data_IF_721743121855
#
_entry.id   IF_721743121855
#
_cell.length_a   1.000
_cell.length_b   1.000
_cell.length_c   1.000
_cell.angle_alpha   90.00
_cell.angle_beta   90.00
_cell.angle_gamma   90.00
#
_symmetry.space_group_name_H-M   'P 1'
#
loop_
_entity.id
_entity.type
_entity.pdbx_description
1 polymer ?
#
# COMPACT_ATOMS: atom_id res chain seq x y z
N UNK A 1 -1.09 13.85 2.00
CA UNK A 1 -2.12 12.56 3.08
C UNK A 1 -2.46 11.58 2.55
N UNK A 2 -2.72 10.43 2.86
CA UNK A 2 -3.07 9.24 2.40
C UNK A 2 -4.39 9.23 1.50
N UNK A 3 -4.46 8.00 0.53
CA UNK A 3 -5.63 8.10 0.30
C UNK A 3 -6.78 7.35 1.16
N UNK A 4 -7.70 7.58 1.19
CA UNK A 4 -8.98 7.07 1.66
C UNK A 4 -9.05 5.82 1.82
N UNK A 5 -9.77 4.68 2.80
CA UNK A 5 -10.03 3.57 2.45
C UNK A 5 -11.04 3.21 1.52
N UNK A 6 -11.06 1.53 1.18
CA UNK A 6 -11.54 1.51 0.10
C UNK A 6 -13.00 1.54 0.78
N UNK A 7 -14.06 1.44 1.42
CA UNK A 7 -14.95 1.68 1.74
C UNK A 7 -15.49 3.16 1.12
N UNK A 8 -14.67 4.24 1.81
CA UNK A 8 -15.08 5.68 1.23
C UNK A 8 -15.26 5.52 0.00
N UNK A 9 -15.10 4.24 -1.10
CA UNK A 9 -15.09 4.48 -2.94
C UNK A 9 -16.21 3.46 -3.20
N UNK A 10 -17.30 3.85 -1.96
CA UNK A 10 -18.14 2.63 -1.98
C UNK A 10 -19.24 3.77 -2.26
N UNK A 11 -19.92 4.74 -1.84
CA UNK A 11 -20.25 6.22 -1.81
C UNK A 11 -20.51 6.30 -3.16
N UNK A 12 -19.23 7.04 -3.82
CA UNK A 12 -18.97 7.60 -5.26
C UNK A 12 -19.28 6.41 -6.36
N UNK A 13 -18.76 5.07 -6.12
CA UNK A 13 -19.17 4.22 -6.93
C UNK A 13 -20.50 4.09 -7.34
N UNK A 14 -21.27 4.08 -6.37
CA UNK A 14 -22.63 3.69 -6.44
C UNK A 14 -23.52 4.77 -7.25
N UNK A 15 -22.86 6.11 -6.90
CA UNK A 15 -23.44 7.40 -6.98
C UNK A 15 -23.39 7.27 -9.06
N UNK A 16 -22.04 7.55 -8.82
CA UNK A 16 -21.69 7.06 -10.56
C UNK A 16 -22.49 6.54 -11.12
N UNK A 17 -22.49 4.99 -11.13
CA UNK A 17 -22.91 3.87 -11.84
C UNK A 17 -24.34 4.32 -12.04
N UNK A 18 -25.34 4.82 -11.05
CA UNK A 18 -26.30 5.18 -11.05
C UNK A 18 -26.77 6.63 -12.04
N UNK A 19 -25.93 7.18 -12.41
CA UNK A 19 -25.86 8.47 -13.65
C UNK A 19 -25.65 7.47 -14.69
N UNK A 20 -25.27 6.13 -14.88
CA UNK A 20 -24.99 4.90 -16.16
C UNK A 20 -25.68 4.19 -16.43
N UNK A 21 -27.43 4.36 -16.41
CA UNK A 21 -27.80 2.85 -16.66
C UNK A 21 -26.98 2.09 -17.39
N UNK A 22 -26.95 2.16 -18.19
CA UNK A 22 -26.34 1.07 -19.50
C UNK A 22 -25.15 0.84 -19.48
N UNK A 23 -24.19 1.23 -18.03
CA UNK A 23 -23.07 0.72 -17.90
C UNK A 23 -21.84 2.12 -18.11
N UNK A 24 -21.22 1.86 -17.38
CA UNK A 24 -20.08 3.15 -17.37
C UNK A 24 -18.58 1.75 -17.90
N UNK A 25 -17.74 2.48 -18.19
CA UNK A 25 -16.47 1.99 -18.54
C UNK A 25 -15.83 2.33 -17.12
N UNK A 26 -14.91 0.92 -16.69
CA UNK A 26 -14.16 1.05 -15.03
C UNK A 26 -13.24 2.14 -15.17
N UNK A 27 -12.31 2.66 -16.04
CA UNK A 27 -11.49 4.13 -16.28
C UNK A 27 -12.58 5.34 -15.51
N UNK A 28 -13.93 5.70 -16.40
CA UNK A 28 -14.31 6.81 -16.05
C UNK A 28 -14.66 6.27 -14.75
N UNK A 29 -15.26 5.39 -14.34
CA UNK A 29 -15.87 5.02 -12.40
C UNK A 29 -14.76 5.13 -11.42
N UNK A 30 -13.59 4.96 -11.54
CA UNK A 30 -12.43 5.42 -11.13
C UNK A 30 -11.88 7.06 -11.18
N UNK A 31 -11.97 7.71 -12.40
CA UNK A 31 -11.55 9.00 -12.34
C UNK A 31 -13.02 9.22 -11.80
N UNK A 32 -13.71 9.07 -11.66
CA UNK A 32 -14.82 10.10 -11.00
C UNK A 32 -15.14 9.69 -9.37
N UNK A 33 -14.78 8.19 -8.97
CA UNK A 33 -14.78 8.67 -7.72
C UNK A 33 -13.61 8.95 -6.77
N UNK A 34 -12.48 9.06 -7.96
CA UNK A 34 -11.20 9.71 -7.59
C UNK A 34 -11.56 12.05 -7.31
N UNK A 35 -12.35 12.05 -8.23
CA UNK A 35 -13.13 13.45 -8.23
C UNK A 35 -13.83 14.07 -6.92
N UNK A 36 -15.00 12.81 -6.80
CA UNK A 36 -15.61 13.19 -6.11
C UNK A 36 -15.30 13.08 -4.62
N UNK A 37 -14.34 12.19 -4.23
CA UNK A 37 -13.46 12.27 -3.00
C UNK A 37 -12.31 13.36 -2.88
N UNK A 38 -12.48 14.34 -3.80
CA UNK A 38 -11.45 15.34 -3.79
C UNK A 38 -9.93 15.25 -4.21
N UNK A 39 -9.13 13.44 -4.34
CA UNK A 39 -8.00 13.61 -4.39
C UNK A 39 -6.99 14.36 -5.04
N UNK A 40 -5.58 14.32 -4.21
CA UNK A 40 -5.19 15.61 -4.99
C UNK A 40 -3.77 14.79 -6.11
N UNK A 41 -3.41 15.29 -6.37
CA UNK A 41 -2.17 14.71 -7.36
C UNK A 41 -1.93 13.73 -6.95
N UNK A 42 -0.93 14.26 -5.77
CA UNK A 42 0.15 12.81 -5.07
C UNK A 42 -0.88 11.47 -4.54
N UNK A 43 -2.10 12.11 -4.29
CA UNK A 43 -2.93 10.72 -3.70
C UNK A 43 -3.28 9.85 -4.97
N UNK A 44 -3.21 10.39 -6.43
CA UNK A 44 -3.63 9.72 -7.32
C UNK A 44 -2.14 9.60 -8.16
N UNK A 45 -0.92 9.58 -7.58
CA UNK A 45 -0.16 8.86 -8.12
C UNK A 45 0.42 7.74 -7.37
N UNK A 46 -0.04 7.53 -5.81
CA UNK A 46 0.07 6.60 -4.84
C UNK A 46 -0.22 5.37 -5.70
N UNK A 47 0.77 4.73 -5.31
CA UNK A 47 0.83 2.95 -6.02
C UNK A 47 1.05 1.63 -4.96
N UNK A 48 0.50 0.89 -4.82
CA UNK A 48 0.54 -0.48 -3.67
C UNK A 48 1.63 -1.05 -4.35
N UNK A 49 2.29 -2.35 -3.85
CA UNK A 49 3.38 -2.99 -3.73
C UNK A 49 3.21 -3.33 -5.01
N UNK A 50 2.01 -3.60 -5.25
CA UNK A 50 1.70 -4.63 -6.91
C UNK A 50 2.13 -3.89 -8.34
N UNK A 51 2.44 -2.33 -7.70
CA UNK A 51 2.76 -1.42 -9.36
C UNK A 51 1.31 -0.54 -9.74
N UNK A 52 -0.22 -1.12 -8.91
CA UNK A 52 -1.30 -0.47 -9.28
C UNK A 52 -1.37 0.95 -8.77
N UNK A 53 -1.89 1.60 -9.11
CA UNK A 53 -2.59 2.87 -8.54
C UNK A 53 -3.62 2.53 -7.53
N UNK A 54 -3.05 3.35 -5.94
CA UNK A 54 -4.02 2.74 -4.73
C UNK A 54 -5.50 2.96 -5.08
N UNK A 55 -6.09 4.13 -5.84
CA UNK A 55 -7.05 4.76 -5.46
C UNK A 55 -7.75 3.70 -6.53
N UNK A 56 -7.31 3.40 -7.80
CA UNK A 56 -7.42 2.66 -9.03
C UNK A 56 -8.22 0.73 -7.90
N UNK A 57 -7.13 0.37 -7.15
CA UNK A 57 -7.07 -0.76 -6.40
C UNK A 57 -8.37 -0.58 -5.55
N UNK A 58 -8.75 0.53 -4.83
CA UNK A 58 -9.36 0.74 -4.04
C UNK A 58 -10.62 0.99 -4.02
N UNK A 59 -11.29 1.42 -5.62
CA UNK A 59 -12.78 1.71 -6.01
C UNK A 59 -12.33 0.50 -6.97
N UNK A 60 -11.76 -0.68 -7.62
CA UNK A 60 -11.86 -2.33 -7.24
C UNK A 60 -12.59 -2.66 -6.21
N UNK A 61 -12.24 -2.74 -4.73
CA UNK A 61 -12.69 -3.35 -3.66
C UNK A 61 -13.95 -2.93 -3.69
N UNK A 62 -14.55 -1.31 -4.19
CA UNK A 62 -15.64 -0.72 -3.50
C UNK A 62 -16.86 -1.58 -4.49
N UNK A 63 -15.99 -1.52 -5.61
CA UNK A 63 -17.45 -2.40 -6.82
C UNK A 63 -17.31 -3.81 -6.47
N UNK A 64 -16.74 -5.06 -5.46
CA UNK A 64 -16.63 -5.88 -5.74
C UNK A 64 -17.63 -5.91 -4.02
N UNK A 65 -17.30 -4.99 -3.20
CA UNK A 65 -18.73 -5.08 -2.12
C UNK A 65 -20.15 -5.16 -2.52
N UNK A 66 -20.16 -4.03 -3.86
CA UNK A 66 -21.32 -3.46 -4.36
C UNK A 66 -21.92 -4.66 -4.94
N UNK A 67 -20.95 -5.49 -5.58
CA UNK A 67 -21.28 -6.81 -6.78
C UNK A 67 -21.61 -7.55 -5.69
N UNK A 68 -20.99 -8.07 -4.65
CA UNK A 68 -21.34 -9.32 -3.32
C UNK A 68 -22.72 -8.65 -2.97
N UNK A 69 -22.82 -7.53 -2.52
CA UNK A 69 -24.30 -7.03 -1.82
C UNK A 69 -25.68 -7.33 -3.49
N UNK A 70 -25.17 -7.61 -4.86
CA UNK A 70 -26.46 -7.65 -5.23
C UNK A 70 -26.52 -6.14 -6.17
N UNK A 71 -26.57 -5.07 -5.51
CA UNK A 71 -26.53 -3.79 -6.14
C UNK A 71 -25.25 -3.08 -7.55
N UNK A 72 -24.24 -4.13 -7.81
CA UNK A 72 -23.89 -3.97 -8.87
C UNK A 72 -23.55 -5.10 -9.79
N UNK A 73 -22.73 -5.00 -11.10
CA UNK A 73 -22.33 -6.09 -11.75
C UNK A 73 -21.84 -5.67 -12.77
N UNK A 74 -20.88 -6.47 -13.71
CA UNK A 74 -19.91 -6.34 -14.58
C UNK A 74 -21.05 -7.02 -15.49
N UNK A 75 -21.28 -5.94 -16.87
CA UNK A 75 -21.90 -6.21 -18.35
C UNK A 75 -20.84 -6.87 -19.05
N UNK A 76 -19.31 -6.27 -19.35
CA UNK A 76 -18.53 -6.98 -19.77
C UNK A 76 -17.34 -6.50 -19.35
N UNK A 77 -15.88 -7.30 -19.79
CA UNK A 77 -14.83 -7.11 -19.68
C UNK A 77 -14.89 -5.21 -19.30
N UNK A 78 -14.81 -4.74 -18.41
CA UNK A 78 -13.86 -2.94 -18.31
C UNK A 78 -15.11 -2.12 -18.20
N UNK A 79 -16.64 -3.36 -18.11
CA UNK A 79 -17.67 -1.85 -18.04
C UNK A 79 -18.32 -2.44 -16.78
N UNK A 80 -18.89 -1.66 -15.70
CA UNK A 80 -19.83 -1.53 -14.66
C UNK A 80 -21.05 -1.21 -14.71
N UNK A 81 -22.09 -1.85 -14.18
CA UNK A 81 -23.43 -0.88 -14.24
C UNK A 81 -24.23 -1.43 -12.53
N UNK A 82 -25.29 -1.03 -12.85
CA UNK A 82 -26.42 -1.26 -11.34
C UNK A 82 -26.98 -2.26 -11.82
N UNK A 83 -27.21 -3.03 -10.73
CA UNK A 83 -28.87 -4.07 -10.96
C UNK A 83 -29.96 -3.26 -10.88
N UNK A 84 -30.82 -3.67 -11.39
CA UNK A 84 -32.25 -3.16 -10.72
C UNK A 84 -32.30 -3.14 -9.46
N UNK A 85 -31.68 -3.68 -8.54
CA UNK A 85 -31.82 -3.82 -6.94
C UNK A 85 -30.79 -2.64 -6.52
N UNK A 86 -29.83 -2.11 -7.14
CA UNK A 86 -29.06 -0.94 -6.95
C UNK A 86 -29.60 -0.31 -7.63
N UNK A 87 -29.88 0.49 -8.66
CA UNK A 87 -30.85 1.26 -9.39
C UNK A 87 -32.23 1.55 -8.09
N UNK A 88 -32.77 0.47 -7.92
CA UNK A 88 -34.06 1.01 -6.55
C UNK A 88 -33.31 1.40 -5.36
N UNK A 89 -32.45 0.80 -5.19
CA UNK A 89 -31.72 1.32 -3.95
C UNK A 89 -31.22 2.69 -3.94
N UNK A 90 -30.81 3.21 -4.58
CA UNK A 90 -30.14 4.77 -4.89
C UNK A 90 -31.70 5.34 -5.36
N UNK A 91 -32.20 4.76 -5.54
CA UNK A 91 -33.95 5.80 -5.78
C UNK A 91 -34.48 6.42 -4.37
N UNK A 92 -34.24 5.09 -3.47
CA UNK A 92 -34.92 4.84 -2.05
C UNK A 92 -33.68 5.62 -0.85
N UNK A 93 -32.24 5.82 -1.38
CA UNK A 93 -31.42 6.77 -0.51
C UNK A 93 -30.76 7.90 -1.15
N UNK A 94 -31.96 8.83 -1.86
CA UNK A 94 -31.27 10.31 -2.50
C UNK A 94 -29.92 10.78 -2.43
N UNK A 95 -29.99 10.61 -0.33
CA UNK A 95 -28.51 11.29 0.10
C UNK A 95 -27.75 10.34 0.14
N UNK A 96 -26.11 10.55 0.47
CA UNK A 96 -24.67 10.26 0.72
C UNK A 96 -25.04 8.96 1.84
N UNK A 97 -24.80 7.67 1.79
CA UNK A 97 -24.90 6.88 2.40
C UNK A 97 -23.61 7.27 3.90
N UNK A 98 -24.72 7.07 4.76
CA UNK A 98 -23.71 7.20 6.27
C UNK A 98 -22.90 6.32 6.56
N UNK A 99 -22.11 6.65 7.41
CA UNK A 99 -21.03 5.77 7.65
C UNK A 99 -21.97 4.23 8.44
N UNK A 100 -22.46 4.00 8.97
CA UNK A 100 -22.90 2.90 9.16
C UNK A 100 -23.66 1.87 8.20
N UNK A 101 -23.81 2.73 6.63
CA UNK A 101 -24.48 2.02 6.13
C UNK A 101 -23.12 1.49 4.67
N UNK A 102 -22.02 2.76 5.11
CA UNK A 102 -20.95 2.39 4.33
C UNK A 102 -20.14 0.78 4.71
N UNK A 103 -20.02 1.14 6.11
CA UNK A 103 -19.70 -0.09 7.36
C UNK A 103 -20.41 -1.69 6.52
N UNK A 104 -21.44 -1.93 7.22
CA UNK A 104 -22.46 -2.36 6.63
C UNK A 104 -21.90 -3.29 5.09
N UNK A 105 -21.79 -2.46 4.09
CA UNK A 105 -21.65 -2.80 2.70
C UNK A 105 -19.96 -3.44 2.99
N UNK A 106 -19.11 -2.93 3.69
CA UNK A 106 -17.58 -3.22 3.32
C UNK A 106 -17.74 -4.40 4.45
N UNK A 107 -18.36 -4.92 5.49
CA UNK A 107 -18.47 -6.06 6.59
C UNK A 107 -19.04 -7.42 5.82
N UNK A 108 -20.11 -6.83 6.05
CA UNK A 108 -21.40 -8.30 6.21
C UNK A 108 -21.13 -8.84 4.67
N UNK A 109 -20.26 -8.60 3.60
CA UNK A 109 -20.62 -9.49 2.40
C UNK A 109 -19.01 -10.37 2.08
N UNK A 110 -18.05 -10.03 3.16
CA UNK A 110 -17.05 -10.53 3.02
C UNK A 110 -16.76 -12.19 3.00
N UNK A 111 -17.95 -12.91 3.06
CA UNK A 111 -18.12 -14.63 3.30
C UNK A 111 -19.03 -14.97 1.71
N UNK A 112 -19.34 -14.01 1.14
CA UNK A 112 -20.37 -14.40 0.40
C UNK A 112 -19.91 -14.93 -1.33
N UNK A 113 -19.54 -16.06 -1.40
CA UNK A 113 -19.34 -16.88 -2.87
C UNK A 113 -20.05 -16.22 -4.23
N UNK A 114 -19.06 -15.34 -4.79
CA UNK A 114 -20.10 -14.98 -6.10
C UNK A 114 -20.26 -16.09 -7.18
N UNK A 115 -20.97 -17.60 -6.79
CA UNK A 115 -21.08 -18.54 -7.40
C UNK A 115 -22.59 -19.02 -7.83
N UNK A 116 -23.34 -18.24 -7.07
CA UNK A 116 -24.50 -18.48 -7.35
C UNK A 116 -25.30 -17.07 -6.96
N UNK A 117 -25.91 -16.82 -8.04
CA UNK A 117 -27.02 -15.55 -7.65
C UNK A 117 -28.32 -15.97 -7.59
N UNK A 118 -28.68 -16.49 -6.03
CA UNK A 118 -29.75 -16.36 -5.12
C UNK A 118 -30.30 -15.87 -3.97
N UNK A 119 -31.02 -15.36 -3.91
CA UNK A 119 -31.54 -14.93 -2.03
C UNK A 119 -30.76 -14.04 -1.83
N UNK A 120 -31.33 -12.73 -1.48
CA UNK A 120 -30.95 -11.58 -0.96
C UNK A 120 -31.22 -11.96 0.81
N UNK A 121 -30.64 -12.28 1.12
CA UNK A 121 -30.60 -12.52 3.34
C UNK A 121 -30.78 -11.03 3.59
N UNK A 122 -31.54 -11.40 4.36
CA UNK A 122 -32.26 -10.27 5.14
C UNK A 122 -31.63 -10.10 6.59
N UNK A 123 -31.55 -8.40 7.04
CA UNK A 123 -30.35 -7.33 7.36
C UNK A 123 -30.88 -8.13 8.95
N UNK A 124 -29.82 -8.46 9.98
CA UNK A 124 -29.97 -8.13 11.36
C UNK A 124 -28.93 -7.47 11.93
N UNK A 125 -28.16 -6.23 12.57
CA UNK A 125 -27.07 -5.69 12.50
C UNK A 125 -26.77 -6.59 14.18
N UNK A 126 -25.50 -6.96 14.28
CA UNK A 126 -24.88 -7.36 15.55
C UNK A 126 -23.92 -6.32 16.04
N UNK A 127 -23.63 -5.82 17.26
CA UNK A 127 -22.47 -4.68 17.51
C UNK A 127 -20.94 -5.30 17.41
N UNK A 128 -20.53 -4.82 16.71
CA UNK A 128 -19.00 -5.12 16.52
C UNK A 128 -18.07 -4.13 16.90
N UNK A 129 -17.12 -4.55 17.89
CA UNK A 129 -15.81 -3.78 18.12
C UNK A 129 -14.97 -3.05 17.30
N UNK A 130 -14.43 -1.69 17.97
CA UNK A 130 -14.09 -0.76 17.44
C UNK A 130 -12.34 -1.18 16.91
N UNK A 131 -12.20 -2.06 17.13
CA UNK A 131 -10.79 -3.03 16.60
C UNK A 131 -11.23 -3.80 15.05
N UNK A 132 -12.30 -4.08 15.06
CA UNK A 132 -12.83 -5.05 13.68
C UNK A 132 -13.29 -3.88 12.86
N UNK A 133 -13.31 -2.43 13.27
CA UNK A 133 -13.55 -1.44 12.28
C UNK A 133 -12.73 -0.85 11.45
N UNK A 134 -11.46 -0.97 11.28
CA UNK A 134 -10.31 -0.45 10.82
C UNK A 134 -9.76 -1.70 10.26
N UNK A 135 -9.76 -2.96 10.71
CA UNK A 135 -9.32 -3.92 9.61
C UNK A 135 -10.64 -4.57 8.81
N UNK A 136 -12.12 -4.42 9.08
CA UNK A 136 -13.30 -3.94 8.19
C UNK A 136 -13.10 -3.10 7.06
N UNK A 137 -12.74 -1.92 7.17
CA UNK A 137 -12.08 -1.21 6.24
C UNK A 137 -10.89 -0.92 5.54
N UNK A 138 -10.43 -1.98 5.45
CA UNK A 138 -9.02 -2.16 4.82
C UNK A 138 -9.64 -2.93 3.93
N UNK A 139 -8.78 -3.07 2.51
CA UNK A 139 -8.79 -4.15 1.99
C UNK A 139 -7.97 -5.06 2.14
N UNK A 140 -8.00 -6.34 1.15
CA UNK A 140 -7.29 -7.27 1.29
C UNK A 140 -5.81 -7.16 1.39
N UNK A 141 -5.62 -6.80 -0.20
CA UNK A 141 -4.38 -5.61 -0.74
C UNK A 141 -3.98 -4.96 0.51
N UNK A 142 -4.35 -3.94 1.03
CA UNK A 142 -4.06 -3.04 2.10
C UNK A 142 -3.47 -3.87 3.42
N UNK A 143 -4.46 -4.60 3.76
CA UNK A 143 -3.70 -5.77 4.82
C UNK A 143 -2.51 -6.59 4.77
N UNK A 144 -2.95 -7.23 3.66
CA UNK A 144 -1.31 -7.99 2.97
C UNK A 144 -0.58 -7.19 3.09
N UNK A 145 -0.45 -5.49 2.53
CA UNK A 145 0.95 -4.60 2.28
C UNK A 145 1.47 -4.17 3.87
N UNK A 146 0.25 -4.15 4.66
CA UNK A 146 0.47 -4.17 6.30
C UNK A 146 1.30 -5.07 6.73
N UNK A 147 1.00 -6.51 6.38
CA UNK A 147 1.47 -7.44 7.33
C UNK A 147 2.93 -7.80 6.60
N UNK A 148 3.11 -7.39 5.60
CA UNK A 148 4.71 -6.76 4.42
C UNK A 148 5.38 -6.32 5.43
N UNK A 149 4.61 -5.21 5.39
CA UNK A 149 5.50 -3.98 6.11
C UNK A 149 5.97 -4.12 7.96
N UNK A 150 5.22 -4.80 8.37
CA UNK A 150 5.31 -5.63 9.68
C UNK A 150 6.29 -6.38 9.53
N UNK A 151 6.34 -7.11 8.73
CA UNK A 151 7.69 -8.30 8.58
C UNK A 151 8.80 -7.60 8.64
N UNK A 152 8.86 -6.62 7.66
CA UNK A 152 9.88 -5.56 6.89
C UNK A 152 10.73 -4.91 8.15
N UNK A 153 10.09 -4.21 8.83
CA UNK A 153 10.21 -4.05 10.09
C UNK A 153 10.89 -4.42 10.86
N UNK A 154 10.23 -5.77 11.35
CA UNK A 154 10.60 -6.73 12.45
C UNK A 154 12.01 -7.36 11.55
N UNK A 155 12.22 -7.69 10.41
CA UNK A 155 13.27 -8.01 9.60
C UNK A 155 14.29 -6.61 9.98
N UNK A 156 13.89 -5.52 10.42
CA UNK A 156 14.72 -5.12 9.81
C UNK A 156 15.54 -4.53 11.16
N UNK A 157 14.66 -4.29 11.94
CA UNK A 157 15.14 -4.41 13.60
C UNK A 157 15.86 -5.59 14.07
N UNK A 158 15.76 -6.76 13.67
CA UNK A 158 16.46 -8.22 14.04
C UNK A 158 17.93 -7.80 13.33
N UNK A 159 17.77 -7.11 12.37
CA UNK A 159 18.99 -7.00 11.10
C UNK A 159 20.19 -6.28 11.96
N UNK A 160 19.50 -5.29 12.34
CA UNK A 160 19.95 -3.54 13.00
C UNK A 160 20.88 -4.04 13.99
N UNK A 161 20.09 -5.23 15.20
CA UNK A 161 20.24 -5.77 16.59
C UNK A 161 22.08 -6.35 15.97
N UNK A 162 21.63 -7.44 15.04
CA UNK A 162 22.63 -8.18 14.45
C UNK A 162 23.78 -7.14 14.31
N UNK A 163 23.55 -6.53 13.28
CA UNK A 163 24.88 -5.59 13.13
C UNK A 163 25.61 -4.73 14.38
N UNK A 164 24.75 -4.98 15.25
CA UNK A 164 24.93 -3.89 16.38
C UNK A 164 26.04 -4.95 17.64
N UNK A 165 25.70 -6.44 17.47
CA UNK A 165 26.73 -7.18 18.00
C UNK A 165 27.69 -7.33 17.10
N UNK A 166 27.89 -7.14 16.03
CA UNK A 166 29.47 -7.47 15.57
C UNK A 166 30.74 -6.79 16.19
N UNK A 167 31.46 -7.81 15.80
CA UNK A 167 32.96 -7.31 15.98
C UNK A 167 33.28 -5.61 15.04
N UNK A 168 34.06 -4.58 15.58
CA UNK A 168 34.33 -3.49 14.91
C UNK A 168 34.54 -3.74 13.62
N UNK A 169 35.84 -4.64 13.29
CA UNK A 169 36.72 -5.00 12.55
C UNK A 169 35.43 -5.40 11.47
N UNK A 170 34.68 -6.23 11.50
CA UNK A 170 33.32 -6.85 11.38
C UNK A 170 32.54 -6.13 10.65
N UNK A 171 32.01 -5.18 11.29
CA UNK A 171 31.21 -3.62 10.40
C UNK A 171 32.04 -3.29 9.72
N UNK A 172 32.96 -2.93 10.23
CA UNK A 172 34.07 -1.69 9.05
C UNK A 172 34.02 -2.76 7.76
N UNK A 173 33.95 -3.82 7.47
CA UNK A 173 33.93 -4.96 6.45
C UNK A 173 32.52 -4.73 5.78
N UNK A 174 31.25 -4.74 6.73
CA UNK A 174 30.02 -4.64 5.96
C UNK A 174 29.58 -3.17 5.79
N UNK A 175 29.90 -2.38 5.99
CA UNK A 175 29.69 -1.25 5.15
C UNK A 175 30.82 -0.95 4.25
N UNK A 176 32.06 -1.06 4.20
CA UNK A 176 32.21 -1.35 2.98
C UNK A 176 31.94 -2.29 1.44
N UNK A 177 31.04 -3.16 2.66
CA UNK A 177 30.31 -3.72 1.26
C UNK A 177 28.90 -3.45 0.45
N UNK A 178 28.37 -2.75 1.87
CA UNK A 178 27.09 -2.14 1.71
C UNK A 178 27.16 -0.56 0.12
N UNK A 179 28.28 -0.23 0.34
CA UNK A 179 28.97 0.95 -0.07
C UNK A 179 29.40 0.58 -1.43
N UNK A 180 30.15 -0.78 -1.66
CA UNK A 180 30.28 -1.02 -2.63
C UNK A 180 29.12 -1.43 -3.74
N UNK A 181 27.97 -2.37 -3.14
CA UNK A 181 26.82 -2.58 -3.47
C UNK A 181 25.74 -1.44 -4.00
N UNK A 182 25.80 -0.53 -3.12
CA UNK A 182 25.84 0.52 -3.67
C UNK A 182 26.19 1.56 -5.30
N UNK A 183 27.62 0.62 -5.67
CA UNK A 183 27.91 1.39 -6.90
C UNK A 183 29.18 2.36 -6.17
N UNK A 184 29.68 2.15 -5.05
CA UNK A 184 30.99 3.43 -4.82
C UNK A 184 31.94 2.18 -5.06
N UNK A 185 33.08 2.78 -6.30
CA UNK A 185 33.83 2.06 -6.74
C UNK A 185 33.62 0.36 -7.72
N UNK A 186 34.22 0.98 -9.09
CA UNK A 186 33.75 0.42 -10.12
C UNK A 186 34.25 -1.05 -10.09
N UNK A 187 35.35 -1.11 -9.34
CA UNK A 187 35.49 -3.03 -9.39
C UNK A 187 36.62 -2.74 -7.69
N UNK A 188 36.29 -4.28 -7.64
CA UNK A 188 36.36 -5.03 -5.88
C UNK A 188 37.50 -4.68 -5.80
N UNK A 189 38.80 -4.15 -6.81
CA UNK A 189 39.89 -3.56 -6.41
C UNK A 189 40.33 -2.20 -6.15
N UNK A 190 39.03 -1.54 -5.93
CA UNK A 190 39.53 0.27 -6.01
C UNK A 190 38.71 0.33 -4.48
N UNK A 191 38.26 -0.71 -3.80
CA UNK A 191 37.97 -0.68 -2.23
C UNK A 191 39.14 -1.13 -1.36
N UNK A 192 40.53 -0.13 -0.78
CA UNK A 192 40.97 -0.64 -0.37
C UNK A 192 40.67 -0.19 1.64
N UNK A 193 40.54 -1.75 1.74
CA UNK A 193 40.60 -1.47 3.70
C UNK A 193 41.60 -1.30 3.76
N UNK A 194 41.76 0.14 5.14
CA UNK A 194 42.81 0.94 5.77
C UNK A 194 42.40 0.76 7.21
N UNK A 195 42.78 0.12 7.93
CA UNK A 195 42.51 -0.08 9.41
C UNK A 195 43.70 -0.69 10.34
N UNK A 196 43.54 0.21 11.32
CA UNK A 196 44.50 -0.02 12.50
C UNK A 196 45.17 1.50 13.00
N UNK A 197 45.68 1.08 14.64
CA UNK A 197 46.00 2.23 15.41
C UNK A 197 47.49 2.93 14.41
N UNK A 198 46.85 4.04 14.23
CA UNK A 198 47.77 5.08 13.64
C UNK A 198 47.15 5.71 11.92
N UNK A 199 45.70 5.44 11.56
CA UNK A 199 45.45 5.80 10.36
C UNK A 199 43.93 7.06 10.19
N UNK A 200 44.72 7.97 11.78
CA UNK A 200 43.39 8.61 11.90
C UNK A 200 41.50 8.26 12.04
N UNK A 201 41.46 6.81 12.12
CA UNK A 201 40.28 6.84 11.69
C UNK A 201 39.63 6.31 10.25
N UNK A 202 40.52 6.44 9.54
CA UNK A 202 39.88 6.33 8.16
C UNK A 202 39.87 4.54 8.47
N UNK A 203 38.62 4.05 8.14
CA UNK A 203 38.25 2.46 7.71
C UNK A 203 38.29 1.80 6.27
N UNK A 204 38.23 2.72 5.66
CA UNK A 204 38.48 2.62 3.42
C UNK A 204 38.71 3.31 3.04
N UNK A 205 38.94 3.03 1.68
CA UNK A 205 39.21 4.07 0.80
C UNK A 205 38.69 3.57 -0.48
N UNK A 206 37.63 4.21 -1.24
CA UNK A 206 37.11 3.61 -2.17
C UNK A 206 37.38 4.56 -3.58
N UNK A 207 37.87 4.44 -4.51
CA UNK A 207 38.42 5.01 -5.49
C UNK A 207 36.72 5.00 -6.29
N UNK A 208 36.46 5.95 -7.08
CA UNK A 208 35.26 6.15 -7.82
C UNK A 208 35.56 5.92 -9.34
N UNK A 209 36.66 6.83 -9.55
CA UNK A 209 37.66 5.97 -10.74
C UNK A 209 38.65 5.25 -11.28
N UNK A 210 38.99 4.98 -12.70
CA UNK A 210 40.08 3.74 -12.68
C UNK A 210 41.62 4.09 -12.35
N UNK A 211 41.67 5.95 -12.54
CA UNK A 211 42.67 6.10 -12.10
C UNK A 211 43.16 6.47 -11.08
N UNK A 212 41.80 6.50 -9.85
CA UNK A 212 41.70 6.81 -8.95
C UNK A 212 42.23 8.00 -8.29
N UNK A 213 41.61 9.64 -8.77
CA UNK A 213 41.81 10.61 -8.87
C UNK A 213 40.54 10.83 -7.94
N UNK A 214 39.38 10.24 -7.93
CA UNK A 214 38.35 10.77 -6.63
C UNK A 214 38.30 9.66 -5.95
N UNK A 215 38.45 9.90 -4.86
CA UNK A 215 38.58 9.22 -3.32
C UNK A 215 37.37 9.45 -2.69
N UNK A 216 37.00 8.37 -1.93
CA UNK A 216 35.77 8.88 -0.89
C UNK A 216 36.64 7.91 0.55
N UNK A 217 36.77 8.48 1.31
CA UNK A 217 37.48 8.10 2.82
C UNK A 217 36.27 7.69 3.23
N UNK A 218 36.32 6.49 4.15
CA UNK A 218 34.97 6.11 4.89
C UNK A 218 35.48 5.62 6.45
N UNK A 219 34.51 6.15 7.04
CA UNK A 219 34.68 5.91 8.97
C UNK A 219 33.43 5.09 9.06
N UNK A 220 33.71 4.36 9.71
CA UNK A 220 32.32 3.57 10.22
C UNK A 220 32.09 3.42 11.69
N UNK A 221 31.56 4.14 11.92
CA UNK A 221 31.50 4.18 13.76
C UNK A 221 29.65 3.37 14.14
N UNK A 222 29.53 2.64 15.22
CA UNK A 222 29.01 2.25 15.84
C UNK A 222 28.90 2.68 16.99
N UNK A 223 27.50 3.37 16.61
CA UNK A 223 26.93 3.92 17.67
C UNK A 223 25.40 3.79 18.31
N UNK A 224 25.32 3.55 19.88
CA UNK A 224 24.09 3.21 20.79
C UNK A 224 23.14 4.29 21.12
N UNK A 225 23.39 5.54 20.06
CA UNK A 225 23.05 7.01 20.60
C UNK A 225 22.78 7.70 19.25
N UNK A 226 22.44 9.24 19.77
CA UNK A 226 22.67 9.95 18.60
C UNK A 226 23.66 10.81 18.50
N UNK A 227 24.44 10.85 17.61
CA UNK A 227 25.90 11.41 16.98
C UNK A 227 25.07 13.18 17.48
N UNK A 228 26.07 13.59 17.92
CA UNK A 228 25.71 15.05 18.65
C UNK A 228 27.45 16.23 18.32
#
# INVERSE_FOLDING_TARGET
MAVPTYDKFIEPVLRFLATRPEGALVREVREAAAEMLGLDEQQRAEVITSGQLTYQNRTGWAHDRLKRAGLSQSLSRGKWCLTPAGMSWVASHPQPMTELEVSHFACDFNGVKLSKLADAVALDPQPESIEDDELARSSPDDRLEQALNEIRESVAEELLENLLQVSPARFEVIVLDVLHRLGYGGHRGDLQRVGGTGDGGIDGIISLDKLGLEKVYVQAKRWKGTVG
#
